data_IF_589185993936
#
_entry.id   IF_589185993936
#
_cell.length_a   1.000
_cell.length_b   1.000
_cell.length_c   1.000
_cell.angle_alpha   90.00
_cell.angle_beta   90.00
_cell.angle_gamma   90.00
#
_symmetry.space_group_name_H-M   'P 1'
#
loop_
_entity.id
_entity.type
_entity.pdbx_description
1 polymer ?
#
# COMPACT_ATOMS: atom_id res chain seq x y z
N UNK A 1 9.82 -10.57 8.56
CA UNK A 1 9.08 -11.88 8.58
C UNK A 1 7.80 -12.71 7.78
N UNK A 2 7.80 -13.36 7.42
CA UNK A 2 7.09 -14.17 6.71
C UNK A 2 5.92 -13.99 7.53
N UNK A 3 4.58 -13.28 6.88
CA UNK A 3 3.25 -13.31 7.33
C UNK A 3 2.41 -14.55 7.05
N UNK A 4 1.57 -15.03 8.28
CA UNK A 4 1.24 -16.70 8.51
C UNK A 4 -0.30 -16.42 7.69
N UNK A 5 -0.81 -17.82 7.28
CA UNK A 5 -2.22 -17.72 6.92
C UNK A 5 -3.41 -16.89 7.69
N UNK A 6 -3.36 -16.89 8.91
CA UNK A 6 -4.67 -16.15 9.36
C UNK A 6 -4.47 -14.85 9.22
N UNK A 7 -2.88 -13.82 8.86
CA UNK A 7 -2.84 -12.79 8.87
C UNK A 7 -3.04 -12.17 7.36
N UNK A 8 -3.00 -13.31 6.82
CA UNK A 8 -3.09 -13.40 5.04
C UNK A 8 -4.65 -13.26 5.03
N UNK A 9 -5.37 -14.08 5.70
CA UNK A 9 -7.14 -14.48 5.49
C UNK A 9 -7.66 -13.26 6.07
N UNK A 10 -7.30 -12.55 6.90
CA UNK A 10 -7.47 -11.41 7.69
C UNK A 10 -7.09 -10.04 6.44
N UNK A 11 -6.21 -9.82 6.39
CA UNK A 11 -6.04 -8.71 5.36
C UNK A 11 -6.77 -8.22 4.46
N UNK A 12 -6.83 -9.99 3.38
CA UNK A 12 -7.79 -9.77 2.44
C UNK A 12 -9.15 -9.68 3.00
N UNK A 13 -9.24 -9.93 3.76
CA UNK A 13 -11.16 -9.58 4.23
C UNK A 13 -11.32 -8.19 4.69
N UNK A 14 -10.10 -7.48 5.21
CA UNK A 14 -10.51 -6.20 5.28
C UNK A 14 -9.96 -5.26 4.21
N UNK A 15 -9.33 -5.61 3.00
CA UNK A 15 -9.19 -5.37 1.88
C UNK A 15 -10.38 -5.14 1.24
N UNK A 16 -11.11 -6.50 1.69
CA UNK A 16 -12.29 -6.24 0.76
C UNK A 16 -13.78 -5.63 1.17
N UNK A 17 -13.42 -5.48 2.85
CA UNK A 17 -14.17 -4.60 2.71
C UNK A 17 -14.18 -3.30 2.53
N UNK A 18 -13.19 -2.56 2.39
CA UNK A 18 -12.52 -1.13 2.04
C UNK A 18 -12.89 -1.64 0.26
N UNK A 19 -12.67 -2.19 0.00
CA UNK A 19 -12.90 -1.93 -1.49
C UNK A 19 -14.76 -1.77 -1.92
N UNK A 20 -15.53 -2.18 -0.93
CA UNK A 20 -16.94 -2.31 -0.65
C UNK A 20 -17.18 -0.64 -0.07
N UNK A 21 -16.47 -0.08 0.36
CA UNK A 21 -16.78 1.60 1.61
C UNK A 21 -16.02 2.89 0.78
N UNK A 22 -14.85 2.36 0.14
CA UNK A 22 -13.83 3.81 -0.98
C UNK A 22 -14.68 4.25 -1.50
N UNK A 23 -14.27 5.34 -1.84
CA UNK A 23 -14.76 6.03 -2.89
C UNK A 23 -13.90 5.40 -4.21
N UNK A 24 -14.40 5.47 -5.54
CA UNK A 24 -14.16 4.59 -6.45
C UNK A 24 -12.86 5.11 -7.47
N UNK A 25 -12.56 7.24 -7.09
CA UNK A 25 -11.70 7.51 -7.72
C UNK A 25 -11.62 8.86 -6.71
N UNK A 26 -10.12 8.75 -6.17
CA UNK A 26 -9.26 9.76 -5.20
C UNK A 26 -9.71 11.44 -6.09
N UNK A 27 -9.62 12.47 -5.22
CA UNK A 27 -9.14 13.83 -5.90
C UNK A 27 -8.21 14.37 -6.88
N UNK A 28 -7.69 12.93 -7.02
CA UNK A 28 -6.66 13.54 -8.06
C UNK A 28 -6.68 12.32 -9.51
N UNK A 29 -7.49 11.97 -8.94
CA UNK A 29 -8.20 10.81 -10.18
C UNK A 29 -7.35 9.49 -10.06
N UNK A 30 -6.82 9.10 -8.93
CA UNK A 30 -6.21 7.45 -8.93
C UNK A 30 -7.50 6.54 -8.40
N UNK A 31 -7.68 5.33 -9.35
CA UNK A 31 -8.41 4.30 -9.14
C UNK A 31 -8.60 3.48 -7.69
N UNK A 32 -8.99 3.83 -6.80
CA UNK A 32 -8.87 3.25 -5.42
C UNK A 32 -9.16 2.04 -5.58
N UNK A 33 -10.40 1.85 -6.21
CA UNK A 33 -10.81 -0.03 -6.15
C UNK A 33 -10.07 -0.53 -7.30
N UNK A 34 -9.36 -0.13 -7.77
CA UNK A 34 -8.34 -0.60 -8.88
C UNK A 34 -6.97 -0.73 -7.83
N UNK A 35 -6.18 -0.30 -7.43
CA UNK A 35 -5.47 -0.31 -6.30
C UNK A 35 -5.66 -1.44 -5.01
N UNK A 36 -6.76 -1.37 -4.83
CA UNK A 36 -7.05 -2.21 -3.83
C UNK A 36 -7.18 -3.57 -4.24
N UNK A 37 -7.58 -3.66 -4.98
CA UNK A 37 -7.71 -5.19 -6.32
C UNK A 37 -6.36 -6.11 -6.20
N UNK A 38 -5.47 -4.87 -6.80
CA UNK A 38 -3.96 -4.89 -6.93
C UNK A 38 -3.30 -5.55 -5.81
N UNK A 39 -3.47 -4.81 -4.51
CA UNK A 39 -2.66 -5.71 -3.21
C UNK A 39 -3.92 -6.77 -2.88
N UNK A 40 -5.08 -7.37 -3.24
CA UNK A 40 -5.52 -8.22 -2.56
C UNK A 40 -4.89 -9.19 -3.84
N UNK A 41 -4.87 -9.21 -5.12
CA UNK A 41 -4.04 -10.24 -5.64
C UNK A 41 -3.09 -10.64 -5.26
N UNK A 42 -2.17 -9.60 -5.01
CA UNK A 42 -0.49 -9.73 -4.37
C UNK A 42 -0.86 -10.53 -2.90
N UNK A 43 -1.69 -10.28 -2.47
CA UNK A 43 -1.65 -10.87 -0.93
C UNK A 43 -2.00 -12.50 -1.29
N UNK A 44 -3.17 -12.78 -1.87
CA UNK A 44 -3.87 -13.52 -1.96
C UNK A 44 -3.35 -14.90 -2.64
N UNK A 45 -2.46 -14.62 -3.78
CA UNK A 45 -1.80 -15.13 -4.57
C UNK A 45 -0.12 -15.23 -3.76
N UNK A 46 0.33 -14.42 -3.09
CA UNK A 46 1.42 -14.70 -2.76
C UNK A 46 2.55 -14.08 -3.66
N UNK A 47 2.13 -13.09 -4.67
CA UNK A 47 3.21 -12.61 -5.94
C UNK A 47 4.34 -12.37 -5.30
N UNK A 48 5.45 -12.59 -6.74
CA UNK A 48 6.65 -12.14 -6.12
C UNK A 48 7.26 -10.64 -6.65
N UNK A 49 8.11 -9.92 -6.53
CA UNK A 49 8.34 -8.77 -6.94
C UNK A 49 8.57 -8.72 -8.77
N UNK A 50 9.30 -9.84 -9.35
CA UNK A 50 9.90 -9.84 -10.31
C UNK A 50 8.42 -9.98 -11.42
N UNK A 51 7.39 -11.20 -10.57
CA UNK A 51 6.00 -10.75 -11.30
C UNK A 51 5.30 -9.04 -11.26
N UNK A 52 5.68 -8.73 -10.14
CA UNK A 52 4.95 -7.41 -10.10
C UNK A 52 5.50 -6.59 -11.38
N UNK A 53 6.87 -6.47 -11.47
CA UNK A 53 7.56 -5.92 -12.51
C UNK A 53 7.31 -5.98 -13.78
N UNK A 54 7.18 -7.32 -14.04
CA UNK A 54 6.54 -7.75 -15.30
C UNK A 54 5.22 -7.69 -15.99
N UNK A 55 3.91 -7.38 -14.92
CA UNK A 55 3.26 -7.25 -14.57
C UNK A 55 2.93 -5.43 -14.94
N UNK A 56 3.58 -4.55 -14.59
CA UNK A 56 3.04 -3.29 -14.13
C UNK A 56 4.14 -2.65 -15.07
N UNK A 57 5.26 -2.79 -15.56
CA UNK A 57 6.42 -1.73 -15.84
C UNK A 57 6.72 -2.89 -17.64
N UNK A 58 6.24 -1.61 -17.74
CA UNK A 58 6.36 -1.95 -19.38
C UNK A 58 7.67 -1.75 -20.01
N UNK A 59 8.49 -2.29 -21.00
CA UNK A 59 10.06 -1.29 -21.40
C UNK A 59 10.10 -0.13 -22.28
N UNK A 60 10.77 0.59 -22.37
CA UNK A 60 11.77 0.97 -20.81
C UNK A 60 11.25 2.14 -20.20
N UNK A 61 10.29 1.79 -19.19
CA UNK A 61 9.97 2.69 -17.87
C UNK A 61 10.94 3.17 -16.60
N UNK A 62 11.56 4.39 -17.10
CA UNK A 62 12.83 4.44 -16.15
C UNK A 62 12.11 4.96 -14.94
N UNK A 63 13.50 4.95 -13.78
CA UNK A 63 12.66 4.87 -12.48
C UNK A 63 11.88 6.08 -11.91
N UNK A 64 11.58 7.10 -12.85
CA UNK A 64 10.96 8.08 -12.43
C UNK A 64 9.41 7.82 -12.70
N UNK A 65 9.05 6.92 -13.64
CA UNK A 65 7.97 6.41 -13.87
C UNK A 65 7.63 5.46 -13.32
N UNK A 66 8.53 4.63 -12.90
CA UNK A 66 8.05 3.81 -11.49
C UNK A 66 6.92 4.01 -10.24
N UNK A 67 7.45 5.25 -10.01
CA UNK A 67 7.16 6.32 -8.72
C UNK A 67 5.65 6.67 -9.45
N UNK A 68 5.59 6.80 -10.57
CA UNK A 68 4.36 7.70 -10.55
C UNK A 68 3.48 6.60 -11.20
N UNK A 69 3.50 5.06 -11.21
CA UNK A 69 3.02 4.12 -11.30
C UNK A 69 1.90 4.03 -9.93
N UNK A 70 1.18 4.21 -10.14
CA UNK A 70 0.21 3.86 -8.85
C UNK A 70 -0.32 2.49 -8.59
N UNK A 71 -0.38 1.47 -9.87
CA UNK A 71 -0.84 0.50 -9.75
C UNK A 71 0.69 -0.82 -9.25
N UNK A 72 1.81 -0.50 -10.02
CA UNK A 72 2.86 -1.24 -9.49
C UNK A 72 3.38 -0.35 -8.17
N UNK A 73 3.30 0.46 -7.24
CA UNK A 73 3.03 0.67 -5.90
C UNK A 73 2.34 0.19 -5.39
N UNK A 74 1.36 0.52 -5.49
CA UNK A 74 0.18 -0.28 -4.42
C UNK A 74 0.61 -2.23 -4.84
N UNK A 75 0.91 -2.52 -5.72
CA UNK A 75 1.66 -4.20 -6.08
C UNK A 75 2.40 -4.08 -5.02
N UNK A 76 3.48 -3.76 -5.16
CA UNK A 76 4.80 -3.34 -4.09
C UNK A 76 4.70 -3.24 -2.78
N UNK A 77 3.49 -2.64 -2.62
CA UNK A 77 3.10 -2.12 -1.26
C UNK A 77 2.82 -3.16 -0.14
N UNK A 78 1.87 -4.18 -1.21
CA UNK A 78 0.91 -5.44 -0.61
C UNK A 78 2.07 -6.00 -0.54
N UNK A 79 3.15 -6.45 -1.49
CA UNK A 79 4.47 -7.13 -0.95
C UNK A 79 5.13 -7.13 -0.07
N UNK A 80 5.49 -6.14 0.18
CA UNK A 80 6.62 -5.60 1.51
C UNK A 80 5.73 -5.66 2.76
N UNK A 81 4.33 -5.68 2.79
CA UNK A 81 3.51 -6.25 3.62
C UNK A 81 3.29 -7.90 3.90
N UNK A 82 3.58 -8.47 2.97
CA UNK A 82 4.05 -9.93 3.07
C UNK A 82 5.34 -10.29 3.61
N UNK A 83 6.18 -9.17 3.35
CA UNK A 83 7.33 -9.34 4.08
C UNK A 83 7.59 -8.45 5.47
N UNK A 84 6.33 -8.20 6.07
CA UNK A 84 6.46 -7.68 7.14
C UNK A 84 7.18 -6.28 7.34
N UNK A 85 7.28 -5.90 6.35
CA UNK A 85 7.80 -4.17 5.94
C UNK A 85 6.96 -3.14 6.60
N UNK A 86 5.67 -3.15 6.28
CA UNK A 86 4.70 -2.62 6.84
C UNK A 86 3.38 -3.72 7.04
N UNK A 87 2.20 -2.53 7.83
CA UNK A 87 1.13 -2.77 8.74
C UNK A 87 0.14 -2.78 7.74
N UNK A 88 -1.04 -3.37 8.20
CA UNK A 88 -2.45 -3.79 7.45
C UNK A 88 -2.81 -2.17 7.00
N UNK A 89 -2.49 -1.45 7.81
CA UNK A 89 -2.94 -0.16 8.53
C UNK A 89 -2.34 0.94 7.21
N UNK A 90 -1.29 0.70 6.52
CA UNK A 90 -0.35 1.38 6.07
C UNK A 90 -1.17 1.18 3.99
N UNK A 91 -1.62 -0.24 4.17
CA UNK A 91 -2.28 -0.46 2.78
C UNK A 91 -3.68 0.01 2.87
N UNK A 92 -4.20 -0.14 4.19
CA UNK A 92 -5.64 0.59 4.17
C UNK A 92 -6.04 2.37 3.80
N UNK A 93 -4.95 2.73 4.30
CA UNK A 93 -4.75 4.21 5.28
C UNK A 93 -3.53 4.92 4.26
N UNK A 94 -3.29 4.86 2.95
CA UNK A 94 -1.95 5.38 2.40
C UNK A 94 -1.49 6.85 2.97
N UNK A 95 -2.44 7.44 3.04
CA UNK A 95 -2.58 9.08 3.43
C UNK A 95 -1.89 8.57 4.30
N UNK A 96 -2.19 8.18 5.55
CA UNK A 96 -1.70 8.07 6.94
C UNK A 96 -0.05 7.51 6.87
N UNK A 97 0.09 7.39 5.94
CA UNK A 97 1.57 6.88 6.01
C UNK A 97 2.96 8.08 5.62
N UNK A 98 1.84 9.02 4.85
CA UNK A 98 2.33 10.67 4.88
C UNK A 98 2.24 11.06 6.70
N UNK A 99 1.26 10.68 7.44
CA UNK A 99 1.16 10.48 8.22
C UNK A 99 1.81 10.45 9.54
N UNK A 100 2.99 9.30 9.69
CA UNK A 100 3.66 8.63 10.00
C UNK A 100 5.06 9.43 9.96
N UNK A 101 5.21 9.68 8.33
CA UNK A 101 6.58 10.36 7.95
C UNK A 101 6.74 11.54 8.67
N UNK A 102 5.97 12.64 8.70
CA UNK A 102 6.06 13.83 9.39
C UNK A 102 5.87 13.72 10.69
N UNK A 103 5.74 12.73 11.30
CA UNK A 103 5.30 13.17 13.12
C UNK A 103 6.53 12.21 13.43
N UNK A 104 7.46 11.73 12.81
CA UNK A 104 8.93 11.56 13.63
C UNK A 104 10.17 13.13 13.21
N UNK A 105 9.53 13.97 12.75
CA UNK A 105 10.50 15.04 13.40
C UNK A 105 9.41 16.39 13.70
N UNK A 106 9.65 15.97 14.66
CA UNK A 106 9.12 17.36 15.61
C UNK A 106 10.49 17.05 16.85
N UNK A 107 11.67 17.52 17.14
CA UNK A 107 12.14 17.10 18.27
C UNK A 107 11.75 19.01 19.45
N UNK A 108 11.35 18.36 20.21
CA UNK A 108 10.78 19.74 20.94
C UNK A 108 9.53 20.34 21.05
N UNK A 109 8.62 20.60 21.06
CA UNK A 109 8.04 21.17 21.92
C UNK A 109 7.29 20.72 23.02
N UNK A 110 7.67 20.74 24.18
CA UNK A 110 6.89 20.70 25.48
C UNK A 110 5.58 21.76 25.43
N UNK A 111 4.27 21.51 25.52
CA UNK A 111 3.18 22.54 25.46
C UNK A 111 2.53 21.89 26.77
N UNK A 112 3.42 22.32 28.02
CA UNK A 112 2.96 22.30 29.27
C UNK A 112 3.55 23.66 29.42
N UNK A 113 2.56 24.54 30.35
CA UNK A 113 2.42 25.73 31.20
C UNK A 113 2.77 26.89 30.22
N UNK A 114 1.46 27.67 30.09
CA UNK A 114 1.07 29.25 30.64
C UNK A 114 -0.16 28.95 31.79
#
# INVERSE_FOLDING_TARGET
>A
MIRNSQEIIEAVRLLKNNLETCQPVSALGVDNRRQIMIMIEVISVGCTQNWIDNKYLTFPQNMREKLDNTEWRSATDAREWLDGLFDIDDLLYPDAVSQKSWATVLPGVDIRKQ
#
